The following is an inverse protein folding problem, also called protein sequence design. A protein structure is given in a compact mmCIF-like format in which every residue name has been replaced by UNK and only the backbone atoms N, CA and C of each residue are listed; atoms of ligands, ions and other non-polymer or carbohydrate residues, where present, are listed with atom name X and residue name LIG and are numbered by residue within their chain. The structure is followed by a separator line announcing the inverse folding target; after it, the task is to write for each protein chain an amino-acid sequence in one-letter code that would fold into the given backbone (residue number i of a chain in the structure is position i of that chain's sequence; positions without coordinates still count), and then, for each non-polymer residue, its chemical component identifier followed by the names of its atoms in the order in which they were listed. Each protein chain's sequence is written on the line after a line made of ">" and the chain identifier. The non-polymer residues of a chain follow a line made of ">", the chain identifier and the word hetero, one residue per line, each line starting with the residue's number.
data_IF_621550458199
#
_entry.id   IF_621550458199
#
_cell.length_a   1.000
_cell.length_b   1.000
_cell.length_c   1.000
_cell.angle_alpha   90.00
_cell.angle_beta   90.00
_cell.angle_gamma   90.00
#
_symmetry.space_group_name_H-M   'P 1'
#
loop_
_entity.id
_entity.type
_entity.pdbx_description
1 polymer ?
#
# COMPACT_ATOMS: atom_id res chain seq x y z
N UNK A 1 -2.11 -12.12 9.66
CA UNK A 1 -1.30 -11.32 8.09
C UNK A 1 -1.43 -10.16 8.68
N UNK A 2 -0.64 -9.19 8.24
CA UNK A 2 -0.83 -7.80 8.64
C UNK A 2 -1.50 -7.19 7.53
N UNK A 3 -3.01 -6.83 7.30
CA UNK A 3 -3.49 -6.33 6.10
C UNK A 3 -2.74 -5.16 5.56
N UNK A 4 -2.48 -4.26 5.95
CA UNK A 4 -1.30 -3.15 5.53
C UNK A 4 -0.21 -3.59 4.71
N UNK A 5 0.47 -4.82 5.28
CA UNK A 5 1.25 -5.53 4.24
C UNK A 5 1.08 -5.99 2.90
N UNK A 6 -0.35 -6.94 3.08
CA UNK A 6 -0.86 -7.13 1.59
C UNK A 6 -1.68 -5.81 1.07
N UNK A 7 -1.88 -4.95 1.59
CA UNK A 7 -2.17 -4.13 0.69
C UNK A 7 -1.57 -3.12 -0.37
N UNK A 8 0.07 -2.91 0.76
CA UNK A 8 1.22 -2.30 -0.19
C UNK A 8 1.89 -3.36 -1.46
N UNK A 9 1.57 -4.46 -1.25
CA UNK A 9 2.37 -5.60 -1.65
C UNK A 9 1.18 -5.42 -3.39
N UNK A 10 0.01 -5.53 -3.26
CA UNK A 10 -0.80 -5.47 -3.99
C UNK A 10 -0.95 -3.81 -4.97
N UNK A 11 -0.76 -2.50 -4.15
CA UNK A 11 -0.29 -1.61 -4.74
C UNK A 11 1.02 -1.34 -5.54
N UNK A 12 2.34 -2.34 -5.21
CA UNK A 12 3.09 -2.37 -6.05
C UNK A 12 3.25 -3.56 -7.03
N UNK A 13 2.28 -4.83 -7.21
CA UNK A 13 1.79 -5.37 -8.36
C UNK A 13 1.34 -4.78 -9.13
N UNK A 14 -0.28 -3.93 -8.26
CA UNK A 14 -0.94 -3.13 -9.44
C UNK A 14 0.09 -2.13 -10.23
N UNK A 15 1.01 -1.46 -9.77
CA UNK A 15 2.36 -0.51 -10.21
C UNK A 15 2.74 -1.09 -11.60
N UNK A 16 3.17 -2.07 -10.95
CA UNK A 16 4.23 -2.90 -11.81
C UNK A 16 3.77 -3.18 -13.59
N UNK A 17 1.95 -3.58 -13.10
CA UNK A 17 0.68 -4.14 -14.02
C UNK A 17 0.64 -2.91 -15.12
N UNK A 18 0.58 -1.49 -14.70
CA UNK A 18 0.07 -0.56 -15.35
C UNK A 18 1.15 -0.02 -16.08
N UNK A 19 3.08 -0.51 -15.42
CA UNK A 19 3.70 0.15 -16.37
C UNK A 19 4.79 -1.06 -16.94
N UNK A 20 3.84 -2.23 -16.91
CA UNK A 20 4.56 -3.07 -17.92
C UNK A 20 6.15 -3.35 -17.35
N UNK A 21 6.33 -3.70 -16.19
CA UNK A 21 7.25 -3.71 -15.61
C UNK A 21 7.34 -4.71 -14.52
N UNK A 22 8.77 -5.76 -14.01
CA UNK A 22 8.97 -6.29 -13.24
C UNK A 22 9.11 -5.76 -11.47
N UNK A 23 8.73 -6.23 -10.90
CA UNK A 23 9.25 -5.47 -9.30
C UNK A 23 10.69 -5.61 -9.24
N UNK A 24 11.11 -7.10 -9.81
CA UNK A 24 12.90 -6.90 -9.49
C UNK A 24 13.62 -5.92 -10.55
N UNK A 25 12.66 -5.43 -11.20
CA UNK A 25 13.59 -4.37 -12.29
C UNK A 25 13.48 -2.81 -11.32
N UNK A 26 13.03 -2.64 -10.82
CA UNK A 26 12.75 -1.32 -9.98
C UNK A 26 13.40 -1.19 -8.76
N UNK A 27 14.28 -0.21 -9.03
CA UNK A 27 15.19 0.40 -8.29
C UNK A 27 14.53 0.14 -6.76
N UNK A 28 15.02 -0.41 -5.54
CA UNK A 28 14.73 -0.52 -4.43
C UNK A 28 13.93 0.64 -3.91
N UNK A 29 14.55 1.96 -3.63
CA UNK A 29 14.19 2.83 -3.56
C UNK A 29 12.86 3.34 -4.13
N UNK A 30 12.87 3.12 -5.15
CA UNK A 30 11.27 3.30 -5.85
C UNK A 30 10.15 2.51 -5.31
N UNK A 31 10.74 0.70 -5.17
CA UNK A 31 9.76 -0.34 -4.36
C UNK A 31 9.51 0.50 -3.28
N UNK A 32 10.64 0.96 -2.21
CA UNK A 32 9.90 1.40 -0.39
C UNK A 32 9.08 3.04 -1.09
N UNK A 33 9.34 3.64 -1.90
CA UNK A 33 8.79 4.64 -2.00
C UNK A 33 7.03 4.22 -2.19
N UNK A 34 6.62 2.98 -2.87
CA UNK A 34 5.54 2.56 -3.57
C UNK A 34 4.90 2.34 -2.05
N UNK A 35 5.72 1.18 -1.31
CA UNK A 35 5.52 1.04 0.00
C UNK A 35 4.73 1.83 1.06
N UNK A 36 5.51 2.70 1.24
CA UNK A 36 5.27 3.83 2.14
C UNK A 36 4.34 4.57 1.90
N UNK A 37 4.29 4.52 0.66
CA UNK A 37 2.34 5.28 0.30
C UNK A 37 1.61 4.86 1.03
N UNK A 38 1.43 3.54 0.37
CA UNK A 38 0.54 2.31 0.54
C UNK A 38 0.10 2.37 2.08
N UNK A 39 1.40 1.97 2.56
CA UNK A 39 0.79 1.69 4.48
C UNK A 39 0.57 2.75 4.80
N UNK A 40 0.98 4.31 4.43
CA UNK A 40 0.31 5.64 4.88
C UNK A 40 -1.45 5.51 4.72
N UNK A 41 -2.01 4.90 3.35
CA UNK A 41 -2.92 4.96 3.11
C UNK A 41 -3.39 3.71 3.84
N UNK A 42 -2.91 3.26 3.58
CA UNK A 42 -3.83 1.79 4.79
C UNK A 42 -3.87 2.40 6.30
N UNK A 43 -2.79 3.10 6.96
CA UNK A 43 -2.97 3.70 8.12
C UNK A 43 -4.15 4.32 8.11
N UNK A 44 -4.12 5.57 7.13
CA UNK A 44 -5.54 6.51 7.35
C UNK A 44 -6.79 5.71 7.35
N UNK A 45 -6.67 4.93 5.77
CA UNK A 45 -8.42 4.29 6.32
C UNK A 45 -8.73 3.57 7.50
N UNK A 46 -7.91 2.46 8.44
CA UNK A 46 -7.73 1.79 9.53
C UNK A 46 -8.30 3.36 10.31
N UNK A 47 -7.26 4.11 10.33
CA UNK A 47 -8.32 5.61 11.57
C UNK A 47 -9.80 5.76 11.56
N UNK A 48 -10.02 6.42 9.85
CA UNK A 48 -10.64 6.81 9.75
C UNK A 48 -12.30 5.43 10.26
N UNK A 49 -12.01 4.44 9.65
CA UNK A 49 -12.40 3.58 10.26
C UNK A 49 -12.98 2.87 11.62
N UNK A 50 -11.95 3.27 12.13
CA UNK A 50 -12.27 3.17 13.54
C UNK A 50 -13.26 4.84 14.43
N UNK A 51 -12.67 6.24 13.91
CA UNK A 51 -13.76 7.03 13.92
C UNK A 51 -15.42 6.75 13.15
N UNK A 52 -15.45 6.23 12.73
CA UNK A 52 -16.75 5.53 11.80
C UNK A 52 -17.51 5.06 13.32
N UNK A 53 -16.68 3.96 13.95
CA UNK A 53 -16.83 3.03 14.74
C UNK A 53 -17.50 3.85 15.95
N UNK A 54 -16.81 4.82 16.21
CA UNK A 54 -17.18 5.82 17.73
C UNK A 54 -18.16 6.49 17.14
N UNK A 55 -18.55 7.40 16.30
CA UNK A 55 -19.55 8.04 16.31
C UNK A 55 -21.13 6.96 15.88
N UNK A 56 -20.75 5.98 16.22
CA UNK A 56 -22.33 4.75 15.68
C UNK A 56 -22.80 4.51 17.18
#
# INVERSE_FOLDING_TARGET
>A
MNLAFAAAAEALALFCRLRNVDAADLPAREVDVILDLAFEEAAQQAAARTEVRRAG
#
